data_IF_977548134537
#
_entry.id   IF_977548134537
#
_cell.length_a   1.000
_cell.length_b   1.000
_cell.length_c   1.000
_cell.angle_alpha   90.00
_cell.angle_beta   90.00
_cell.angle_gamma   90.00
#
_symmetry.space_group_name_H-M   'P 1'
#
loop_
_entity.id
_entity.type
_entity.pdbx_description
1 polymer ?
#
# COMPACT_ATOMS: atom_id res chain seq x y z
N UNK A 1 26.15 -23.42 -27.54
CA UNK A 1 26.75 -23.06 -27.01
C UNK A 1 26.13 -22.19 -26.05
N UNK A 2 24.75 -22.22 -26.10
CA UNK A 2 24.05 -20.67 -25.48
C UNK A 2 23.68 -21.37 -24.27
N UNK A 3 23.51 -22.77 -23.76
CA UNK A 3 23.03 -23.50 -22.95
C UNK A 3 23.71 -23.45 -21.40
N UNK A 4 24.97 -23.12 -21.77
CA UNK A 4 25.71 -23.60 -20.39
C UNK A 4 25.79 -21.96 -19.72
N UNK A 5 25.65 -20.58 -20.51
CA UNK A 5 25.77 -19.54 -20.11
C UNK A 5 24.68 -19.04 -19.09
N UNK A 6 23.40 -19.64 -19.63
CA UNK A 6 21.59 -19.68 -19.10
C UNK A 6 22.10 -20.41 -17.47
N UNK A 7 22.43 -21.39 -17.49
CA UNK A 7 22.23 -22.21 -16.31
C UNK A 7 23.52 -21.52 -15.13
N UNK A 8 24.37 -21.15 -15.49
CA UNK A 8 25.74 -20.66 -15.07
C UNK A 8 24.77 -18.70 -13.94
N UNK A 9 24.00 -18.44 -15.18
CA UNK A 9 22.89 -16.88 -14.30
C UNK A 9 22.30 -17.21 -13.15
N UNK A 10 21.59 -18.63 -13.81
CA UNK A 10 20.68 -19.22 -12.84
C UNK A 10 21.40 -19.21 -11.17
N UNK A 11 22.25 -20.28 -11.49
CA UNK A 11 22.87 -20.61 -10.28
C UNK A 11 23.47 -19.33 -9.16
N UNK A 12 23.69 -18.36 -9.88
CA UNK A 12 24.67 -16.86 -9.38
C UNK A 12 23.60 -16.57 -8.79
N UNK A 13 22.06 -15.81 -9.31
CA UNK A 13 20.99 -15.95 -8.92
C UNK A 13 20.24 -16.50 -7.39
N UNK A 14 20.71 -17.82 -7.80
CA UNK A 14 20.21 -18.53 -6.59
C UNK A 14 21.06 -18.63 -5.29
N UNK A 15 22.15 -18.60 -5.66
CA UNK A 15 23.28 -18.37 -4.57
C UNK A 15 23.04 -17.00 -3.84
N UNK A 16 22.57 -15.97 -4.86
CA UNK A 16 22.22 -14.46 -4.06
C UNK A 16 21.15 -14.38 -3.23
N UNK A 17 20.10 -15.41 -3.60
CA UNK A 17 18.94 -15.08 -3.02
C UNK A 17 18.99 -15.94 -1.69
N UNK A 18 19.54 -17.22 -1.34
CA UNK A 18 20.10 -17.75 -0.44
C UNK A 18 20.88 -16.83 0.99
N UNK A 19 21.69 -15.97 0.28
CA UNK A 19 23.02 -15.06 0.94
C UNK A 19 21.30 -14.21 1.69
N UNK A 20 20.44 -13.42 0.85
CA UNK A 20 19.40 -12.58 1.44
C UNK A 20 18.52 -13.46 2.18
N UNK A 21 18.40 -14.65 2.12
CA UNK A 21 17.42 -15.31 3.17
C UNK A 21 18.09 -14.87 4.47
N UNK A 22 19.38 -15.38 4.35
CA UNK A 22 20.35 -15.93 5.77
C UNK A 22 20.43 -14.44 6.84
N UNK A 23 19.90 -13.29 5.79
CA UNK A 23 20.57 -11.61 6.56
C UNK A 23 19.07 -11.60 7.39
N UNK A 24 19.44 -11.32 8.55
CA UNK A 24 18.75 -11.06 10.04
C UNK A 24 18.34 -9.82 10.25
N UNK A 25 18.98 -9.12 9.46
CA UNK A 25 18.77 -7.36 9.53
C UNK A 25 19.29 -6.28 8.30
N UNK A 26 18.36 -5.53 7.81
CA UNK A 26 18.56 -4.88 6.78
C UNK A 26 19.49 -4.05 6.96
N UNK A 27 19.74 -3.27 5.49
CA UNK A 27 20.66 -2.41 5.47
C UNK A 27 20.90 -1.04 6.38
N UNK A 28 19.80 -0.89 7.05
CA UNK A 28 20.17 -0.06 7.97
C UNK A 28 20.02 -0.33 9.49
N UNK A 29 20.17 -1.63 9.70
CA UNK A 29 20.04 -2.11 10.84
C UNK A 29 18.90 -3.03 11.69
N UNK A 30 17.57 -2.58 10.86
CA UNK A 30 16.49 -2.91 11.81
C UNK A 30 16.53 -4.47 11.36
N UNK A 31 15.94 -5.33 12.27
CA UNK A 31 15.64 -6.35 12.40
C UNK A 31 14.48 -7.25 11.25
N UNK A 32 14.71 -8.33 10.45
CA UNK A 32 13.94 -8.37 9.42
C UNK A 32 13.34 -9.29 9.90
N UNK A 33 12.32 -9.56 11.22
CA UNK A 33 11.64 -10.68 11.68
C UNK A 33 10.26 -10.53 12.30
N UNK A 34 9.71 -10.71 12.39
CA UNK A 34 8.13 -10.86 13.06
C UNK A 34 7.37 -9.60 12.00
N UNK A 35 6.99 -9.00 12.93
CA UNK A 35 5.98 -7.42 12.27
C UNK A 35 7.20 -6.77 11.26
N UNK A 36 8.40 -6.60 11.40
CA UNK A 36 9.02 -5.80 10.83
C UNK A 36 9.26 -6.33 9.44
N UNK A 37 9.05 -7.66 8.97
CA UNK A 37 9.11 -8.14 7.82
C UNK A 37 8.00 -8.12 7.13
N UNK A 38 8.39 -7.97 5.86
CA UNK A 38 7.17 -7.50 4.64
C UNK A 38 7.91 -8.51 3.37
N UNK A 39 6.93 -9.62 2.93
CA UNK A 39 7.26 -10.10 1.47
C UNK A 39 6.54 -9.68 0.86
N UNK A 40 6.83 -8.60 -0.14
CA UNK A 40 6.69 -8.00 -1.57
C UNK A 40 6.92 -8.24 -2.86
N UNK A 41 6.02 -8.46 -3.77
CA UNK A 41 6.52 -8.72 -5.06
C UNK A 41 7.41 -7.87 -5.83
N UNK A 42 8.63 -8.18 -6.34
CA UNK A 42 8.89 -7.30 -7.53
C UNK A 42 8.44 -7.20 -8.54
N UNK A 43 8.14 -5.68 -8.94
CA UNK A 43 7.32 -5.76 -10.66
C UNK A 43 8.12 -6.02 -11.66
N UNK A 44 9.37 -6.04 -11.65
CA UNK A 44 9.64 -6.62 -12.80
C UNK A 44 10.16 -7.70 -13.19
N UNK A 45 10.47 -8.45 -11.70
CA UNK A 45 11.07 -10.19 -11.90
C UNK A 45 9.75 -11.20 -11.42
N UNK A 46 8.64 -10.51 -10.59
CA UNK A 46 7.17 -11.39 -10.39
C UNK A 46 7.71 -12.18 -8.88
N UNK A 47 9.17 -11.95 -8.36
CA UNK A 47 9.39 -13.05 -7.47
C UNK A 47 9.20 -11.96 -5.92
N UNK A 48 9.36 -12.99 -4.77
CA UNK A 48 8.94 -12.76 -3.50
C UNK A 48 10.29 -11.75 -2.83
N UNK A 49 10.35 -10.30 -2.56
CA UNK A 49 11.34 -9.85 -2.14
C UNK A 49 10.54 -9.46 -0.02
N UNK A 50 11.99 -10.05 0.41
CA UNK A 50 11.84 -9.38 2.10
C UNK A 50 12.28 -7.61 1.89
N UNK A 51 10.91 -7.26 2.55
CA UNK A 51 11.31 -5.78 2.81
C UNK A 51 11.01 -5.73 4.03
N UNK A 52 11.50 -4.36 4.89
CA UNK A 52 11.67 -4.09 6.03
C UNK A 52 10.53 -2.75 6.32
N UNK A 53 9.63 -2.80 7.12
CA UNK A 53 8.86 -1.94 7.43
C UNK A 53 9.10 -1.04 7.84
N UNK A 54 10.12 -0.80 9.16
CA UNK A 54 10.87 0.49 9.45
C UNK A 54 11.28 1.53 7.94
N UNK A 55 12.32 0.89 7.28
CA UNK A 55 13.09 1.14 6.20
C UNK A 55 11.67 1.76 5.19
N UNK A 56 10.59 1.16 5.01
CA UNK A 56 9.75 1.17 4.20
C UNK A 56 8.81 2.58 4.43
N UNK A 57 8.60 2.81 5.97
CA UNK A 57 8.14 4.21 6.73
C UNK A 57 9.15 4.80 6.80
N UNK A 58 10.23 5.27 7.06
CA UNK A 58 11.31 6.08 6.22
C UNK A 58 11.37 6.86 5.20
N UNK A 59 11.02 5.80 4.04
CA UNK A 59 10.57 6.39 3.17
C UNK A 59 9.48 6.69 2.54
N UNK A 60 8.35 6.44 3.32
CA UNK A 60 7.47 7.30 3.26
C UNK A 60 7.50 8.85 3.81
N UNK A 61 8.25 9.10 4.92
CA UNK A 61 8.67 9.89 5.70
C UNK A 61 9.59 10.70 5.12
N UNK A 62 10.22 10.20 4.34
CA UNK A 62 11.69 10.86 3.51
C UNK A 62 11.58 10.81 1.63
N UNK A 63 10.59 10.27 1.46
CA UNK A 63 9.36 10.77 0.27
C UNK A 63 8.54 11.04 0.24
N UNK A 64 8.91 12.24 1.16
CA UNK A 64 7.87 13.42 0.63
C UNK A 64 7.42 13.37 -0.60
N UNK A 65 6.44 12.88 -0.70
CA UNK A 65 5.39 12.73 -1.75
C UNK A 65 4.77 14.05 -2.24
N UNK A 66 5.40 14.55 -2.54
CA UNK A 66 5.00 15.83 -3.42
C UNK A 66 3.53 15.82 -3.74
N UNK A 67 3.10 16.32 -2.78
CA UNK A 67 1.23 16.80 -3.31
C UNK A 67 1.32 17.95 -2.87
N UNK A 68 0.40 18.53 -3.90
CA UNK A 68 0.47 20.24 -3.64
C UNK A 68 -0.46 20.19 -2.29
N UNK A 69 -0.33 21.38 -1.76
CA UNK A 69 -2.09 21.55 -1.14
C UNK A 69 -3.16 21.53 -1.81
N UNK A 70 -2.52 22.04 -2.90
CA UNK A 70 -3.98 21.94 -4.63
C UNK A 70 -4.54 20.48 -4.62
N UNK A 71 -3.96 19.07 -4.93
CA UNK A 71 -4.19 18.13 -4.98
C UNK A 71 -4.95 17.63 -4.05
N UNK A 72 -4.50 17.63 -2.48
CA UNK A 72 -5.42 17.39 -1.39
C UNK A 72 -6.79 18.16 -1.43
N UNK A 73 -6.63 19.41 -1.69
CA UNK A 73 -8.33 19.90 -1.54
C UNK A 73 -9.01 19.24 -2.78
N UNK A 74 -8.78 19.05 -3.67
CA UNK A 74 -9.23 18.72 -5.08
C UNK A 74 -10.01 17.42 -4.98
N UNK A 75 -8.86 16.59 -4.12
CA UNK A 75 -9.97 14.99 -3.14
C UNK A 75 -10.57 15.28 -2.75
N UNK A 76 -10.50 15.95 -1.82
CA UNK A 76 -11.70 16.44 -1.07
C UNK A 76 -12.79 16.81 -1.41
N UNK A 77 -12.44 17.98 -2.03
CA UNK A 77 -13.57 18.11 -3.07
C UNK A 77 -14.72 16.92 -3.98
N UNK A 78 -13.93 16.56 -4.27
CA UNK A 78 -14.44 15.06 -4.95
C UNK A 78 -15.19 14.38 -4.11
N UNK A 79 -14.60 13.89 -3.02
CA UNK A 79 -15.36 13.12 -2.54
C UNK A 79 -16.08 13.77 -1.46
N UNK A 80 -16.28 15.15 -1.17
CA UNK A 80 -17.50 15.67 -0.81
C UNK A 80 -18.42 16.14 -1.39
N UNK A 81 -18.42 17.21 -2.06
CA UNK A 81 -18.90 17.32 -3.31
C UNK A 81 -19.66 17.01 -4.24
N UNK A 82 -19.03 16.07 -4.67
CA UNK A 82 -19.18 14.93 -6.27
C UNK A 82 -19.32 13.51 -5.92
N UNK A 83 -19.14 13.24 -4.50
CA UNK A 83 -19.56 12.36 -4.14
C UNK A 83 -18.86 10.87 -4.58
N UNK A 84 -17.55 11.53 -4.65
CA UNK A 84 -16.71 10.42 -5.61
C UNK A 84 -16.17 9.56 -4.15
N UNK A 85 -16.04 8.26 -4.81
CA UNK A 85 -15.40 7.09 -3.59
C UNK A 85 -13.63 7.36 -3.32
N UNK A 86 -13.13 7.02 -2.03
CA UNK A 86 -11.86 7.13 -1.84
C UNK A 86 -11.08 6.36 -3.14
N UNK A 87 -11.69 4.98 -3.83
CA UNK A 87 -10.89 3.91 -4.40
C UNK A 87 -11.18 4.75 -6.55
N UNK A 88 -11.73 5.84 -6.26
CA UNK A 88 -11.97 6.33 -7.68
C UNK A 88 -10.80 7.65 -7.61
N UNK A 89 -10.66 8.08 -6.13
CA UNK A 89 -9.94 9.36 -6.20
C UNK A 89 -8.19 9.00 -6.30
N UNK A 90 -8.14 7.58 -5.76
CA UNK A 90 -6.70 7.58 -5.18
C UNK A 90 -6.30 5.97 -6.59
N UNK A 91 -7.01 5.18 -7.28
CA UNK A 91 -6.37 4.32 -7.69
C UNK A 91 -6.58 4.82 -9.14
N UNK A 92 -5.85 4.40 -9.94
CA UNK A 92 -6.41 4.76 -11.46
C UNK A 92 -6.98 4.00 -12.13
N UNK A 93 -7.68 4.17 -12.59
CA UNK A 93 -9.15 3.30 -13.73
C UNK A 93 -8.90 3.72 -14.92
N UNK A 94 -8.37 2.97 -15.97
CA UNK A 94 -8.03 2.99 -17.43
C UNK A 94 -7.13 4.55 -17.68
N UNK A 95 -8.12 5.42 -18.15
CA UNK A 95 -7.20 6.44 -18.93
C UNK A 95 -6.65 7.56 -17.91
N UNK A 96 -7.49 7.18 -16.78
CA UNK A 96 -7.68 8.51 -15.78
C UNK A 96 -6.48 8.47 -14.88
N UNK A 97 -5.91 9.93 -14.74
CA UNK A 97 -4.67 9.69 -13.31
C UNK A 97 -5.31 9.64 -12.36
N UNK A 98 -4.56 8.62 -11.34
CA UNK A 98 -4.44 9.24 -10.21
C UNK A 98 -4.42 10.50 -9.60
N UNK A 99 -5.46 10.65 -8.70
CA UNK A 99 -5.20 12.89 -8.40
C UNK A 99 -4.58 13.01 -7.31
N UNK A 100 -4.69 11.52 -6.24
CA UNK A 100 -3.47 11.45 -5.02
C UNK A 100 -2.73 10.28 -4.72
N UNK A 101 -2.47 9.75 -3.92
CA UNK A 101 -2.12 8.29 -3.54
C UNK A 101 -3.12 8.00 -2.34
N UNK A 102 -3.40 7.05 -2.54
CA UNK A 102 -3.82 6.16 -1.04
C UNK A 102 -2.73 7.04 0.59
N UNK A 103 -1.93 6.82 0.52
CA UNK A 103 -1.10 6.97 1.63
C UNK A 103 -1.18 8.70 1.78
N UNK A 104 -1.56 9.10 1.26
CA UNK A 104 -0.84 10.79 1.40
C UNK A 104 -2.56 10.76 2.02
N UNK A 105 -3.40 10.60 0.57
CA UNK A 105 -5.07 10.89 1.73
C UNK A 105 -5.18 10.33 3.10
N UNK A 106 -4.54 9.44 3.59
CA UNK A 106 -4.79 8.99 4.62
C UNK A 106 -3.49 9.54 5.74
N UNK A 107 -2.48 10.60 5.54
CA UNK A 107 -1.98 11.55 5.82
C UNK A 107 -2.65 12.51 5.88
N UNK A 108 -2.94 13.45 5.04
CA UNK A 108 -4.51 14.50 4.95
C UNK A 108 -5.39 13.81 6.08
N UNK A 109 -6.26 13.12 6.20
CA UNK A 109 -7.23 12.84 6.70
C UNK A 109 -6.79 12.49 8.30
N UNK A 110 -5.58 11.98 8.65
CA UNK A 110 -5.03 12.16 9.97
C UNK A 110 -4.63 13.79 10.76
N UNK A 111 -4.47 14.38 9.62
CA UNK A 111 -4.52 15.91 10.31
C UNK A 111 -5.78 16.89 10.25
N UNK A 112 -6.87 16.08 9.59
CA UNK A 112 -8.34 16.96 9.55
C UNK A 112 -9.05 15.59 9.68
N UNK A 113 -9.46 15.74 10.95
CA UNK A 113 -10.32 14.48 12.10
C UNK A 113 -11.49 14.76 11.30
N UNK A 114 -12.01 16.16 10.73
CA UNK A 114 -13.10 16.63 10.45
C UNK A 114 -13.77 15.77 8.85
N UNK A 115 -12.55 15.93 8.03
CA UNK A 115 -12.73 15.45 6.72
C UNK A 115 -12.79 13.60 6.86
N UNK A 116 -11.93 12.85 8.48
CA UNK A 116 -12.18 11.64 8.15
C UNK A 116 -13.31 11.07 8.74
N UNK A 117 -14.28 12.11 9.41
CA UNK A 117 -15.47 11.69 10.20
C UNK A 117 -16.64 11.57 8.81
N UNK A 118 -16.89 12.79 8.11
CA UNK A 118 -17.51 12.41 6.73
C UNK A 118 -17.16 11.07 6.03
N UNK A 119 -15.59 10.92 5.42
CA UNK A 119 -15.20 9.56 4.95
C UNK A 119 -15.85 8.59 5.51
N UNK A 120 -15.41 8.16 6.94
CA UNK A 120 -16.15 6.88 7.27
C UNK A 120 -17.57 7.29 7.59
N UNK A 121 -18.75 8.39 7.70
CA UNK A 121 -20.01 8.15 7.45
C UNK A 121 -20.23 8.02 5.85
N UNK A 122 -19.87 7.97 5.27
CA UNK A 122 -19.74 7.67 3.60
C UNK A 122 -19.46 5.98 3.56
N UNK A 123 -18.37 5.56 4.28
CA UNK A 123 -18.16 4.71 4.36
C UNK A 123 -19.11 3.29 4.90
N UNK A 124 -20.22 4.03 5.94
CA UNK A 124 -21.12 2.83 6.50
C UNK A 124 -22.10 3.24 5.74
N UNK A 125 -22.88 4.29 4.78
CA UNK A 125 -23.81 4.48 4.04
C UNK A 125 -23.78 4.28 2.74
N UNK A 126 -22.29 2.92 2.16
CA UNK A 126 -22.39 2.79 0.82
C UNK A 126 -23.44 1.68 0.74
N UNK A 127 -24.48 1.42 0.30
CA UNK A 127 -24.42 -0.35 -0.29
C UNK A 127 -23.74 -0.92 -0.88
N UNK A 128 -23.32 -1.97 -1.07
CA UNK A 128 -22.34 -3.00 -1.46
C UNK A 128 -23.21 -3.22 -3.50
N UNK A 129 -23.00 -2.12 -3.86
CA UNK A 129 -23.40 -1.91 -5.03
C UNK A 129 -22.83 -3.27 -6.05
N UNK A 130 -23.78 -3.92 -6.02
CA UNK A 130 -23.08 -5.38 -7.19
C UNK A 130 -22.87 -4.92 -8.15
N UNK A 131 -21.66 -4.61 -8.11
CA UNK A 131 -20.91 -4.77 -9.44
C UNK A 131 -20.90 -6.21 -10.37
N UNK A 132 -21.99 -6.42 -10.71
CA UNK A 132 -22.25 -7.60 -11.80
C UNK A 132 -21.36 -7.07 -13.12
N UNK A 133 -20.02 -7.65 -12.88
CA UNK A 133 -19.05 -8.10 -14.44
C UNK A 133 -18.05 -8.86 -13.53
N UNK A 134 -17.59 -9.81 -13.87
CA UNK A 134 -17.21 -10.48 -13.71
C UNK A 134 -15.92 -10.81 -13.87
N UNK A 135 -14.91 -10.82 -12.76
CA UNK A 135 -14.22 -11.90 -12.94
C UNK A 135 -13.63 -12.07 -11.19
N UNK A 136 -13.75 -13.83 -11.00
CA UNK A 136 -13.58 -13.72 -9.57
C UNK A 136 -11.95 -14.11 -9.75
N UNK A 137 -11.41 -13.39 -8.79
CA UNK A 137 -9.96 -13.33 -8.35
C UNK A 137 -10.05 -12.32 -6.39
N UNK A 138 -10.56 -13.13 -6.07
CA UNK A 138 -10.13 -13.38 -4.17
C UNK A 138 -9.65 -11.74 -3.90
N UNK A 139 -10.44 -11.36 -3.67
CA UNK A 139 -10.35 -9.97 -2.31
C UNK A 139 -10.19 -10.72 -0.76
N UNK A 140 -9.41 -11.03 -0.01
CA UNK A 140 -9.19 -11.25 0.82
C UNK A 140 -9.78 -9.87 1.43
N UNK A 141 -10.70 -9.78 2.28
CA UNK A 141 -11.19 -9.07 3.71
C UNK A 141 -9.86 -8.88 4.53
N UNK A 142 -10.29 -7.37 4.41
CA UNK A 142 -9.10 -6.98 5.37
C UNK A 142 -10.46 -6.44 6.37
N UNK A 143 -11.00 -6.58 7.36
CA UNK A 143 -11.75 -6.07 8.08
C UNK A 143 -10.27 -5.65 9.37
N UNK A 144 -10.20 -4.64 9.00
CA UNK A 144 -9.67 -3.76 10.13
C UNK A 144 -10.29 -3.77 11.59
N UNK A 145 -10.70 -5.13 12.19
CA UNK A 145 -10.95 -4.71 13.78
C UNK A 145 -9.97 -3.52 14.39
N UNK A 146 -11.14 -2.54 14.43
CA UNK A 146 -10.92 -1.54 15.55
C UNK A 146 -11.78 -2.08 17.30
N UNK A 147 -11.24 -2.50 17.87
CA UNK A 147 -11.60 -2.78 19.14
C UNK A 147 -10.48 -2.58 19.71
N UNK A 148 -9.92 -2.05 20.67
CA UNK A 148 -9.58 -1.63 21.88
C UNK A 148 -9.96 -0.20 22.28
N UNK A 149 -10.82 0.21 22.99
CA UNK A 149 -11.56 1.34 24.13
C UNK A 149 -11.70 0.72 25.41
N UNK A 150 -11.33 1.31 26.46
CA UNK A 150 -11.95 1.16 27.77
C UNK A 150 -11.36 -0.02 28.58
N UNK A 151 -10.25 0.46 29.52
CA UNK A 151 -10.29 -0.32 30.63
C UNK A 151 -9.29 1.01 31.64
N UNK A 152 -10.21 2.13 31.70
CA UNK A 152 -10.03 2.31 33.29
C UNK A 152 -10.85 2.02 33.89
N UNK A 153 -10.26 1.14 35.01
CA UNK A 153 -10.53 1.26 36.53
C UNK A 153 -9.70 0.81 37.31
#
# INVERSE_FOLDING_TARGET
MAVRDANAKMNKANAARALKAKQTHCKQGHPLSGDNLRIERDSKTGAPRRACRACRNASYQRGSYKYTAEQVETATDCIMNKGMTIAEVTQRRGDRARIIKFEALAIALSKDPALNNVVRQLLHSMPTRNCGHGKERGSQNLLVTCQHQKLLR
#
